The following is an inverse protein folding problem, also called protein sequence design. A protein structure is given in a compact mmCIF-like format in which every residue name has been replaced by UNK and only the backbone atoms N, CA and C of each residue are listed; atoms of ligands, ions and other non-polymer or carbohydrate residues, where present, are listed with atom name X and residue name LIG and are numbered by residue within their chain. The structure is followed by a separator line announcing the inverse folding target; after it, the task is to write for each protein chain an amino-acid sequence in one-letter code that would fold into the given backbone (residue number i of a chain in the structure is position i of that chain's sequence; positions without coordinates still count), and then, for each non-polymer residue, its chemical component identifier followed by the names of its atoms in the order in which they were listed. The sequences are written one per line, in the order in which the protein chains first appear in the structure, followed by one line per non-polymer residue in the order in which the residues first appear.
data_IF_405673885371
#
_entry.id   IF_405673885371
#
_cell.length_a   1.000
_cell.length_b   1.000
_cell.length_c   1.000
_cell.angle_alpha   90.00
_cell.angle_beta   90.00
_cell.angle_gamma   90.00
#
_symmetry.space_group_name_H-M   'P 1'
#
loop_
_entity.id
_entity.type
_entity.pdbx_description
1 polymer ?
#
# COMPACT_ATOMS: atom_id res chain seq x y z
N UNK A 1 42.05 -30.40 39.22
CA UNK A 1 41.52 -28.85 39.19
C UNK A 1 42.57 -28.10 38.69
N UNK A 2 42.80 -27.37 37.35
CA UNK A 2 43.63 -26.67 36.96
C UNK A 2 42.85 -26.23 35.63
N UNK A 3 42.47 -24.84 36.32
CA UNK A 3 41.81 -23.79 34.81
C UNK A 3 42.29 -22.92 33.93
N UNK A 4 42.13 -23.62 32.57
CA UNK A 4 43.17 -23.46 31.48
C UNK A 4 41.80 -22.19 30.72
N UNK A 5 41.87 -21.19 31.27
CA UNK A 5 40.60 -19.59 30.60
C UNK A 5 41.31 -18.85 30.30
N UNK A 6 42.66 -18.98 30.49
CA UNK A 6 42.99 -17.49 30.34
C UNK A 6 44.52 -17.98 29.17
N UNK A 7 44.73 -18.16 27.87
CA UNK A 7 44.87 -18.35 26.68
C UNK A 7 44.70 -17.10 25.51
N UNK A 8 45.53 -16.06 25.36
CA UNK A 8 45.31 -15.24 23.97
C UNK A 8 44.49 -14.72 23.32
N UNK A 9 44.07 -13.71 24.15
CA UNK A 9 43.80 -12.04 23.78
C UNK A 9 44.88 -12.25 22.95
N UNK A 10 44.42 -11.95 21.34
CA UNK A 10 45.37 -10.75 20.20
C UNK A 10 44.61 -10.78 19.00
N UNK A 11 44.05 -10.14 18.61
CA UNK A 11 43.88 -9.51 17.22
C UNK A 11 42.68 -8.26 16.90
N UNK A 12 43.39 -7.13 17.53
CA UNK A 12 42.78 -5.77 17.36
C UNK A 12 43.34 -5.15 15.80
N UNK A 13 42.00 -5.14 14.43
CA UNK A 13 42.06 -3.84 14.08
C UNK A 13 40.97 -4.06 12.76
N UNK A 14 40.65 -3.12 12.62
CA UNK A 14 39.93 -2.68 11.33
C UNK A 14 39.45 -2.64 10.20
N UNK A 15 38.00 -2.78 10.30
CA UNK A 15 37.26 -1.48 9.16
C UNK A 15 36.30 -1.82 9.17
N UNK A 16 35.69 -1.36 9.81
CA UNK A 16 34.39 -0.01 8.68
C UNK A 16 33.56 -0.51 7.70
N UNK A 17 32.26 -0.20 7.90
CA UNK A 17 31.33 0.32 7.22
C UNK A 17 30.56 -0.83 5.84
N UNK A 18 30.28 -1.65 6.08
CA UNK A 18 29.39 -1.99 4.97
C UNK A 18 28.14 -1.22 5.24
N UNK A 19 28.14 -0.23 4.19
CA UNK A 19 26.70 0.29 3.94
C UNK A 19 25.61 -0.65 3.25
N UNK A 20 24.76 -1.02 4.00
CA UNK A 20 23.80 -2.06 3.64
C UNK A 20 23.56 -1.98 2.46
N UNK A 21 23.51 -2.67 1.12
CA UNK A 21 23.25 -2.32 -0.24
C UNK A 21 21.29 -2.09 0.48
N UNK A 22 20.82 -0.93 -0.13
CA UNK A 22 19.35 -1.04 -0.67
C UNK A 22 19.37 -0.97 -1.59
N UNK A 23 18.80 -2.39 -1.70
CA UNK A 23 18.15 -2.51 -3.16
C UNK A 23 16.84 -1.93 -3.01
N UNK A 24 17.02 -0.74 -3.84
CA UNK A 24 15.58 0.12 -4.22
C UNK A 24 14.89 -1.17 -5.10
N UNK A 25 13.73 -1.57 -4.64
CA UNK A 25 12.75 -2.06 -5.08
C UNK A 25 11.75 -1.24 -6.28
N UNK A 26 12.37 -1.95 -7.66
CA UNK A 26 11.77 -1.11 -8.75
C UNK A 26 10.36 -1.56 -8.74
N UNK A 27 9.90 -0.37 -8.73
CA UNK A 27 8.42 -0.94 -9.11
C UNK A 27 8.06 -1.29 -10.09
N UNK A 28 7.60 -2.86 -10.05
CA UNK A 28 7.27 -2.84 -11.89
C UNK A 28 6.38 -2.49 -12.28
N UNK A 29 6.25 -1.88 -13.37
CA UNK A 29 5.06 -1.52 -14.20
C UNK A 29 4.17 -2.26 -14.81
N UNK A 30 2.78 -2.01 -14.53
CA UNK A 30 1.94 -2.77 -14.86
C UNK A 30 2.01 -3.17 -16.04
N UNK A 31 2.16 -4.27 -16.50
CA UNK A 31 1.90 -5.39 -17.60
C UNK A 31 0.78 -5.01 -18.11
N UNK A 32 0.33 -4.94 -19.44
CA UNK A 32 -0.85 -5.03 -19.77
C UNK A 32 -1.46 -6.67 -19.98
N UNK A 33 -2.58 -6.29 -19.26
CA UNK A 33 -3.34 -7.50 -19.17
C UNK A 33 -3.77 -7.83 -20.58
N UNK A 34 -3.35 -9.67 -20.95
CA UNK A 34 -4.05 -10.05 -21.95
C UNK A 34 -5.31 -10.74 -21.59
N UNK A 35 -6.13 -10.43 -22.51
CA UNK A 35 -7.70 -11.12 -22.00
C UNK A 35 -7.40 -12.40 -22.37
N UNK A 36 -7.18 -13.61 -21.25
CA UNK A 36 -7.76 -15.26 -21.49
C UNK A 36 -9.24 -15.47 -20.33
N UNK A 37 -10.63 -15.32 -21.25
CA UNK A 37 -11.07 -15.69 -20.63
C UNK A 37 -10.77 -17.33 -20.59
N UNK A 38 -11.22 -17.71 -19.28
CA UNK A 38 -11.97 -19.05 -18.27
C UNK A 38 -11.20 -19.16 -17.33
N UNK A 39 -12.57 -19.42 -16.55
CA UNK A 39 -12.43 -19.92 -15.44
C UNK A 39 -12.76 -18.19 -14.37
N UNK A 40 -14.11 -17.65 -14.58
CA UNK A 40 -13.78 -16.44 -13.27
C UNK A 40 -14.02 -17.50 -12.01
N UNK A 41 -13.30 -17.67 -11.38
CA UNK A 41 -12.58 -17.88 -9.80
C UNK A 41 -13.65 -15.95 -9.53
N UNK A 42 -14.18 -15.68 -8.61
CA UNK A 42 -14.60 -14.44 -8.29
C UNK A 42 -13.51 -14.10 -7.46
N UNK A 43 -12.66 -13.46 -8.14
CA UNK A 43 -10.83 -12.42 -7.81
C UNK A 43 -12.09 -11.29 -7.44
N UNK A 44 -12.44 -11.05 -6.17
CA UNK A 44 -12.50 -9.53 -5.82
C UNK A 44 -11.75 -8.37 -6.04
N UNK A 45 -11.76 -7.65 -7.20
CA UNK A 45 -11.34 -6.93 -8.02
C UNK A 45 -11.04 -5.88 -6.59
N UNK A 46 -9.96 -5.33 -6.68
CA UNK A 46 -9.23 -4.29 -5.49
C UNK A 46 -9.54 -3.27 -5.40
N UNK A 47 -10.34 -2.04 -4.68
CA UNK A 47 -10.73 -0.97 -4.87
C UNK A 47 -10.08 -0.12 -3.90
N UNK A 48 -8.92 0.56 -4.91
CA UNK A 48 -7.60 1.44 -4.17
C UNK A 48 -8.55 2.81 -4.34
N UNK A 49 -8.24 3.58 -3.70
CA UNK A 49 -8.90 4.67 -2.87
C UNK A 49 -7.31 5.71 -3.00
N UNK A 50 -6.92 6.90 -2.84
CA UNK A 50 -5.79 7.94 -2.62
C UNK A 50 -6.70 8.87 -1.07
N UNK A 51 -6.16 8.12 -0.21
CA UNK A 51 -5.92 8.97 0.99
C UNK A 51 -4.81 9.48 1.85
N UNK A 52 -4.89 10.66 2.57
CA UNK A 52 -3.54 10.89 3.55
C UNK A 52 -2.51 11.20 2.32
N UNK A 53 -2.46 11.48 0.97
CA UNK A 53 -1.68 11.71 -0.10
C UNK A 53 -0.88 9.94 0.10
N UNK A 54 -1.57 8.63 -0.35
CA UNK A 54 -1.14 7.56 -0.26
C UNK A 54 -2.23 6.87 -1.55
N UNK A 55 -1.88 6.10 -2.21
CA UNK A 55 -3.10 4.95 -2.83
C UNK A 55 -3.20 4.02 -1.15
N UNK A 56 -4.59 3.61 -0.62
CA UNK A 56 -5.02 2.16 -0.16
C UNK A 56 -5.87 1.67 -0.30
N UNK A 57 -6.19 0.39 -0.42
CA UNK A 57 -7.39 -0.54 -0.48
C UNK A 57 -8.40 -0.22 0.80
N UNK A 58 -9.77 0.27 -0.32
CA UNK A 58 -11.10 0.53 0.45
C UNK A 58 -11.39 -0.98 1.54
N UNK A 59 -11.21 -1.88 1.12
CA UNK A 59 -10.69 -3.61 1.96
C UNK A 59 -9.84 -3.17 3.50
N UNK A 60 -8.64 -2.69 3.44
CA UNK A 60 -8.02 -2.52 4.50
C UNK A 60 -7.97 -0.89 5.10
N UNK A 61 -9.11 -0.29 4.42
CA UNK A 61 -9.26 0.92 5.02
C UNK A 61 -10.26 1.18 6.28
N UNK A 62 -9.73 1.97 7.60
CA UNK A 62 -10.53 1.82 8.33
C UNK A 62 -11.50 3.67 8.16
N UNK A 63 -12.60 3.54 7.31
CA UNK A 63 -13.48 4.48 6.85
C UNK A 63 -14.33 4.28 6.62
N UNK A 64 -15.03 5.34 5.96
CA UNK A 64 -16.38 4.94 4.96
C UNK A 64 -15.86 5.85 3.35
N UNK A 65 -16.35 5.70 2.53
CA UNK A 65 -16.24 5.94 1.32
C UNK A 65 -17.42 5.68 0.19
N UNK A 66 -18.04 6.57 -0.64
CA UNK A 66 -18.85 6.91 -1.73
C UNK A 66 -18.37 6.87 -2.37
N UNK A 67 -18.82 6.50 -3.41
CA UNK A 67 -18.76 6.46 -4.98
C UNK A 67 -19.88 7.26 -5.65
N UNK A 68 -19.97 8.51 -6.38
CA UNK A 68 -21.22 9.21 -6.73
C UNK A 68 -20.73 9.04 -8.55
N UNK A 69 -21.61 8.45 -9.46
CA UNK A 69 -21.63 9.00 -10.30
C UNK A 69 -21.99 10.17 -11.09
N UNK A 70 -21.63 10.60 -12.08
CA UNK A 70 -22.60 12.00 -12.86
C UNK A 70 -23.83 12.00 -12.81
N UNK A 71 -24.33 10.76 -13.16
CA UNK A 71 -25.75 10.90 -13.42
C UNK A 71 -26.66 10.84 -12.13
N UNK A 72 -25.84 9.99 -11.24
CA UNK A 72 -26.78 10.34 -9.79
C UNK A 72 -26.56 12.05 -8.68
N UNK A 73 -25.25 12.32 -8.92
CA UNK A 73 -25.57 13.69 -9.15
C UNK A 73 -26.76 14.56 -9.70
N UNK A 74 -26.46 14.34 -11.38
CA UNK A 74 -27.89 15.03 -12.18
C UNK A 74 -28.94 14.89 -11.43
N UNK A 75 -29.38 13.86 -10.92
CA UNK A 75 -30.38 13.10 -10.61
C UNK A 75 -31.29 14.17 -9.14
N UNK A 76 -30.40 13.88 -8.39
CA UNK A 76 -30.63 14.83 -7.12
C UNK A 76 -29.97 16.50 -7.23
N UNK A 77 -29.77 16.84 -8.87
CA UNK A 77 -29.29 18.13 -8.96
C UNK A 77 -28.38 18.72 -8.04
N UNK A 78 -27.11 17.96 -7.37
CA UNK A 78 -26.32 18.42 -7.24
C UNK A 78 -25.23 19.51 -7.68
N UNK A 79 -25.61 20.90 -7.93
CA UNK A 79 -24.45 21.15 -8.27
C UNK A 79 -22.98 22.16 -7.86
N UNK A 80 -23.18 22.04 -6.09
CA UNK A 80 -21.95 22.21 -5.52
C UNK A 80 -21.40 21.39 -4.25
N UNK A 81 -20.44 21.42 -3.94
CA UNK A 81 -20.11 20.38 -2.87
C UNK A 81 -20.92 20.76 -1.49
N UNK A 82 -21.58 21.47 -1.33
CA UNK A 82 -22.45 22.23 -0.17
C UNK A 82 -23.65 20.99 -0.12
N UNK A 83 -23.87 21.32 -1.55
CA UNK A 83 -25.23 20.29 -1.71
C UNK A 83 -24.87 18.80 -1.20
N UNK A 84 -23.95 18.42 -0.91
CA UNK A 84 -23.74 17.23 -0.74
C UNK A 84 -23.51 16.59 0.68
N UNK A 85 -23.76 17.91 1.32
CA UNK A 85 -24.18 17.78 2.96
C UNK A 85 -25.60 17.08 2.75
N UNK A 86 -25.56 16.52 4.05
CA UNK A 86 -26.79 15.65 4.49
C UNK A 86 -26.98 14.53 3.74
N UNK A 87 -27.10 14.30 2.34
CA UNK A 87 -26.51 13.07 1.38
C UNK A 87 -26.32 12.06 1.03
N UNK A 88 -24.74 12.37 1.81
CA UNK A 88 -23.91 11.37 1.76
C UNK A 88 -23.96 10.67 3.30
N UNK A 89 -24.53 9.46 3.20
CA UNK A 89 -24.21 8.82 4.87
C UNK A 89 -22.76 8.70 5.39
N UNK A 90 -22.79 9.21 6.59
CA UNK A 90 -21.30 9.76 7.64
C UNK A 90 -21.65 10.40 8.88
#
# INVERSE_FOLDING_TARGET
MHNRKTALLCGAALAFALPGLAMAQTAAAPAPATQQDEQQETVLDDIVVTVERREQSLQNYAGTAVALTGEDLKAVGVQDISDLEGRVPG
#
